data_IF_140625469362
#
_entry.id   IF_140625469362
#
_cell.length_a   1.000
_cell.length_b   1.000
_cell.length_c   1.000
_cell.angle_alpha   90.00
_cell.angle_beta   90.00
_cell.angle_gamma   90.00
#
_symmetry.space_group_name_H-M   'P 1'
#
loop_
_entity.id
_entity.type
_entity.pdbx_description
1 polymer ?
#
# COMPACT_ATOMS: atom_id res chain seq x y z
N UNK A 1 12.56 -13.56 -10.59
CA UNK A 1 12.29 -12.26 -9.72
C UNK A 1 11.98 -11.23 -10.90
N UNK A 2 11.68 -11.25 -12.11
CA UNK A 2 11.39 -9.75 -12.76
C UNK A 2 9.69 -10.16 -12.69
N UNK A 3 9.43 -11.15 -12.33
CA UNK A 3 7.89 -11.39 -12.53
C UNK A 3 7.11 -10.68 -11.37
N UNK A 4 7.91 -10.05 -10.42
CA UNK A 4 7.20 -10.12 -9.37
C UNK A 4 7.44 -8.15 -9.25
N UNK A 5 7.77 -7.61 -10.28
CA UNK A 5 8.11 -6.30 -10.13
C UNK A 5 6.91 -5.01 -10.32
N UNK A 6 5.53 -5.98 -10.45
CA UNK A 6 4.45 -5.48 -10.63
C UNK A 6 3.68 -4.69 -9.38
N UNK A 7 4.05 -5.19 -7.74
CA UNK A 7 3.63 -5.05 -7.08
C UNK A 7 4.56 -4.32 -6.16
N UNK A 8 5.37 -3.91 -6.20
CA UNK A 8 6.67 -2.88 -5.73
C UNK A 8 8.05 -2.83 -6.34
N UNK A 9 7.67 -1.14 -6.47
CA UNK A 9 8.79 -0.36 -7.10
C UNK A 9 10.06 -0.94 -5.70
N UNK A 10 10.99 -2.10 -6.19
CA UNK A 10 11.97 -1.84 -5.43
C UNK A 10 13.22 -2.49 -6.12
N UNK A 11 13.90 -0.64 -6.77
CA UNK A 11 14.88 -0.39 -6.65
C UNK A 11 16.39 -0.37 -5.67
N UNK A 12 17.21 -1.76 -6.28
CA UNK A 12 18.33 -1.39 -5.28
C UNK A 12 19.23 -0.82 -6.59
N UNK A 13 20.10 -0.20 -6.63
CA UNK A 13 21.61 -0.26 -7.71
C UNK A 13 22.39 -1.30 -7.35
N UNK A 14 23.08 -2.23 -8.27
CA UNK A 14 23.82 -3.28 -8.55
C UNK A 14 24.87 -3.09 -7.94
N UNK A 15 25.13 -2.28 -7.49
CA UNK A 15 26.27 -1.91 -6.51
C UNK A 15 26.14 -2.00 -5.07
N UNK A 16 24.69 -1.89 -4.42
CA UNK A 16 24.39 -1.90 -3.18
C UNK A 16 23.90 -3.52 -3.07
N UNK A 17 23.85 -4.30 -3.70
CA UNK A 17 23.50 -5.98 -3.67
C UNK A 17 24.67 -6.58 -2.49
N UNK A 18 25.99 -6.43 -2.90
CA UNK A 18 26.95 -7.08 -2.53
C UNK A 18 27.39 -6.72 -1.10
N UNK A 19 27.26 -5.39 -0.60
CA UNK A 19 27.36 -4.65 0.79
C UNK A 19 26.09 -4.91 1.75
N UNK A 20 25.15 -4.69 1.45
CA UNK A 20 24.07 -4.84 2.30
C UNK A 20 23.74 -6.15 3.49
N UNK A 21 25.11 -6.10 3.77
CA UNK A 21 25.17 -7.02 5.03
C UNK A 21 24.52 -6.34 6.40
N UNK A 22 23.06 -5.83 6.72
CA UNK A 22 23.15 -4.91 8.12
C UNK A 22 23.66 -5.71 9.17
N UNK A 23 24.72 -5.22 9.60
CA UNK A 23 25.54 -5.87 10.72
C UNK A 23 25.03 -5.41 12.25
N UNK A 24 23.52 -4.93 11.98
CA UNK A 24 22.74 -4.08 13.39
C UNK A 24 21.46 -4.07 12.52
N UNK A 25 20.50 -4.25 13.84
CA UNK A 25 19.16 -3.90 13.29
C UNK A 25 18.56 -2.79 12.78
N UNK A 26 17.79 -2.55 12.35
CA UNK A 26 18.01 -0.66 11.07
C UNK A 26 17.19 -0.08 12.22
N UNK A 27 17.36 1.36 12.56
CA UNK A 27 16.94 2.55 13.08
C UNK A 27 15.40 2.75 11.99
N UNK A 28 14.28 2.73 12.82
CA UNK A 28 13.00 3.13 12.08
C UNK A 28 12.33 4.17 12.44
N UNK A 29 12.29 5.09 11.31
CA UNK A 29 11.20 6.24 11.68
C UNK A 29 9.69 5.79 11.16
N UNK A 30 8.51 6.35 11.91
CA UNK A 30 7.34 5.99 11.62
C UNK A 30 6.77 7.53 11.20
N UNK A 31 5.88 7.77 10.24
CA UNK A 31 5.76 8.81 9.72
C UNK A 31 3.60 8.54 9.65
N UNK A 32 3.48 9.85 10.65
CA UNK A 32 2.09 10.30 11.00
C UNK A 32 1.69 9.03 11.96
N UNK A 33 2.31 9.75 12.80
CA UNK A 33 2.57 8.40 14.31
C UNK A 33 1.88 8.39 15.06
N UNK A 34 0.58 9.49 15.01
CA UNK A 34 -0.79 9.89 15.22
C UNK A 34 -2.01 9.19 15.16
N UNK A 35 -1.55 8.82 13.84
CA UNK A 35 -2.36 7.71 12.78
C UNK A 35 -3.08 6.57 13.19
N UNK A 36 -4.08 5.76 12.78
CA UNK A 36 -4.21 4.37 13.25
C UNK A 36 -3.14 3.74 12.84
N UNK A 37 -2.62 3.77 11.48
CA UNK A 37 -1.58 2.86 11.06
C UNK A 37 -0.28 3.53 11.56
N UNK A 38 -0.15 4.20 11.94
CA UNK A 38 1.43 4.93 12.86
C UNK A 38 1.63 4.27 14.31
N UNK A 39 0.32 4.08 14.95
CA UNK A 39 0.54 3.76 16.26
C UNK A 39 0.74 1.87 15.92
N UNK A 40 -0.05 1.57 15.37
CA UNK A 40 0.06 -0.19 15.07
C UNK A 40 1.58 -0.13 14.42
N UNK A 41 1.99 0.63 13.44
CA UNK A 41 3.65 0.68 12.84
C UNK A 41 4.59 0.91 14.26
N UNK A 42 4.74 1.54 14.86
CA UNK A 42 4.85 1.74 16.90
C UNK A 42 5.20 0.45 17.29
N UNK A 43 4.08 -0.10 17.73
CA UNK A 43 3.72 -1.48 18.27
C UNK A 43 4.40 -2.64 17.42
N UNK A 44 4.33 -2.58 16.08
CA UNK A 44 5.40 -3.49 15.09
C UNK A 44 6.13 -3.50 15.27
N UNK A 45 6.90 -2.04 15.19
CA UNK A 45 8.52 -2.02 15.49
C UNK A 45 8.85 -2.80 16.84
N UNK A 46 8.33 -2.52 17.68
CA UNK A 46 8.62 -2.81 18.88
C UNK A 46 8.39 -4.15 19.54
N UNK A 47 7.51 -5.10 18.87
CA UNK A 47 7.43 -6.42 18.64
C UNK A 47 8.41 -7.50 17.95
N UNK A 48 8.64 -6.43 17.13
CA UNK A 48 10.03 -6.72 16.11
C UNK A 48 11.20 -7.30 16.48
N UNK A 49 11.07 -6.56 17.86
CA UNK A 49 12.80 -6.18 18.58
C UNK A 49 13.66 -4.93 17.73
N UNK A 50 13.18 -4.44 16.64
CA UNK A 50 13.85 -3.16 16.05
C UNK A 50 13.56 -1.81 17.10
N UNK A 51 14.51 -1.34 16.83
CA UNK A 51 15.02 0.33 17.44
C UNK A 51 13.87 1.32 16.66
N UNK A 52 13.12 1.78 17.42
CA UNK A 52 12.26 3.01 16.92
C UNK A 52 13.02 4.17 17.36
N UNK A 53 13.83 4.68 16.08
CA UNK A 53 14.74 5.81 16.04
C UNK A 53 13.79 7.42 16.02
N UNK A 54 12.71 7.22 15.81
CA UNK A 54 11.92 8.59 15.69
C UNK A 54 10.29 8.28 15.15
N UNK A 55 9.65 8.77 15.67
CA UNK A 55 7.95 8.74 15.27
C UNK A 55 7.65 10.56 15.08
N UNK A 56 7.28 10.78 14.03
CA UNK A 56 6.86 11.92 13.10
C UNK A 56 5.40 12.31 12.56
N UNK A 57 4.92 13.45 13.31
CA UNK A 57 3.54 13.98 13.03
C UNK A 57 3.72 15.37 12.46
N UNK A 58 2.61 15.94 11.89
CA UNK A 58 2.29 17.33 11.58
C UNK A 58 3.24 18.37 12.38
N UNK A 59 3.69 19.04 11.82
CA UNK A 59 4.32 20.57 12.94
C UNK A 59 3.00 21.15 13.93
N UNK A 60 1.84 21.08 13.18
CA UNK A 60 0.68 21.65 14.29
C UNK A 60 -0.12 20.73 15.19
N UNK A 61 1.02 19.65 14.97
CA UNK A 61 -0.25 18.26 15.68
C UNK A 61 -0.19 18.81 17.24
N UNK A 62 -1.49 18.26 18.00
CA UNK A 62 -1.14 18.51 19.42
C UNK A 62 -0.26 17.07 19.68
N UNK A 63 -0.10 16.07 19.34
CA UNK A 63 0.86 15.44 19.79
C UNK A 63 2.44 15.29 19.67
N UNK A 64 3.18 16.45 19.17
CA UNK A 64 4.01 17.01 19.32
C UNK A 64 4.84 17.03 21.08
N UNK A 65 6.28 16.28 21.02
CA UNK A 65 6.70 15.77 22.06
C UNK A 65 5.79 15.01 23.31
N UNK A 66 5.18 14.06 22.84
CA UNK A 66 4.19 13.17 23.50
C UNK A 66 5.34 12.12 23.36
N UNK A 67 5.32 10.62 23.89
CA UNK A 67 6.20 9.58 23.63
C UNK A 67 5.40 8.73 22.79
N UNK A 68 6.28 7.91 21.74
CA UNK A 68 5.69 7.14 20.74
C UNK A 68 5.07 5.98 21.40
N UNK A 69 5.39 5.30 22.27
CA UNK A 69 5.08 4.16 22.98
C UNK A 69 3.97 4.60 23.79
N UNK A 70 3.74 5.79 24.46
CA UNK A 70 2.88 5.72 25.29
C UNK A 70 1.16 6.34 24.26
N UNK A 71 1.97 6.73 23.10
CA UNK A 71 0.77 6.62 21.94
C UNK A 71 0.33 6.00 21.25
N UNK A 72 0.98 4.77 21.29
CA UNK A 72 0.89 3.53 20.44
C UNK A 72 -0.10 2.57 21.63
N UNK A 73 0.26 3.07 22.67
CA UNK A 73 -0.40 2.16 23.83
C UNK A 73 0.23 0.87 24.47
N UNK A 74 1.97 1.01 24.27
CA UNK A 74 2.86 -0.45 24.78
C UNK A 74 3.60 0.32 25.65
N UNK A 75 3.59 1.65 26.53
CA UNK A 75 4.05 2.16 27.30
C UNK A 75 5.21 3.05 27.13
N UNK A 76 5.91 3.51 27.55
CA UNK A 76 7.14 4.35 27.35
C UNK A 76 8.23 3.69 26.66
N UNK A 77 8.66 4.80 25.53
CA UNK A 77 9.78 4.04 24.32
C UNK A 77 11.11 4.86 24.59
N UNK A 78 10.63 6.47 25.90
CA UNK A 78 11.64 7.45 25.14
C UNK A 78 11.77 8.21 24.29
N UNK A 79 11.45 8.40 22.93
CA UNK A 79 11.04 8.87 21.55
C UNK A 79 9.52 9.50 21.76
N UNK A 80 10.04 10.53 21.52
CA UNK A 80 9.06 11.57 21.47
C UNK A 80 8.41 11.82 19.55
N UNK A 81 7.52 12.47 20.10
CA UNK A 81 6.73 12.89 18.90
C UNK A 81 7.63 13.92 18.06
N UNK A 82 8.00 14.09 16.73
CA UNK A 82 8.59 15.36 16.42
C UNK A 82 7.97 16.00 15.28
N UNK A 83 7.50 17.39 14.77
CA UNK A 83 7.28 17.74 13.67
C UNK A 83 7.76 18.46 12.48
N UNK A 84 9.18 17.39 12.17
CA UNK A 84 9.94 17.42 11.18
C UNK A 84 11.08 16.36 10.96
N UNK A 85 10.47 15.58 9.87
CA UNK A 85 11.10 14.48 9.14
C UNK A 85 13.32 14.92 9.43
N UNK A 86 13.26 16.80 8.60
CA UNK A 86 14.45 16.84 8.46
C UNK A 86 15.63 16.58 9.55
N UNK A 87 15.28 17.21 10.69
CA UNK A 87 15.44 16.63 12.23
C UNK A 87 16.18 15.27 12.87
N UNK A 88 15.26 14.21 12.56
CA UNK A 88 15.75 12.74 12.74
C UNK A 88 16.54 11.85 11.69
N UNK A 89 16.65 12.14 10.07
CA UNK A 89 16.56 11.21 9.10
C UNK A 89 17.99 10.83 9.23
N UNK A 90 19.19 11.49 9.96
CA UNK A 90 21.01 11.34 10.21
C UNK A 90 20.69 10.85 11.32
N UNK A 91 20.03 9.89 12.09
CA UNK A 91 19.59 8.79 12.92
C UNK A 91 18.52 7.68 12.25
N UNK A 92 17.93 8.09 11.27
CA UNK A 92 17.32 6.94 10.44
C UNK A 92 18.27 5.70 9.80
N UNK A 93 17.93 4.52 9.48
CA UNK A 93 17.83 3.79 8.38
C UNK A 93 17.24 3.56 7.14
N UNK A 94 15.92 3.49 8.02
CA UNK A 94 14.62 3.13 6.85
C UNK A 94 13.48 4.27 7.79
N UNK A 95 12.62 4.63 6.79
CA UNK A 95 11.14 5.62 6.87
C UNK A 95 10.35 4.49 6.46
N UNK A 96 9.42 4.78 7.60
CA UNK A 96 8.10 4.30 6.92
C UNK A 96 6.48 4.78 6.66
N UNK A 97 5.97 4.92 5.56
CA UNK A 97 5.69 6.28 5.41
C UNK A 97 3.40 5.78 4.91
N UNK A 98 2.92 5.90 5.85
CA UNK A 98 1.58 5.36 5.68
C UNK A 98 0.43 6.64 5.73
N UNK A 99 1.29 7.96 5.22
CA UNK A 99 0.19 8.81 5.41
C UNK A 99 -0.72 9.26 4.14
N UNK A 100 -0.37 10.77 3.47
CA UNK A 100 -1.24 11.24 2.38
C UNK A 100 -0.37 11.59 1.12
N UNK A 101 -0.87 11.49 -0.05
CA UNK A 101 0.03 11.21 -1.00
C UNK A 101 0.82 12.64 -1.08
N UNK A 102 0.45 13.58 -0.56
CA UNK A 102 1.00 15.01 -0.42
C UNK A 102 2.14 15.18 0.26
N UNK A 103 1.88 14.55 1.02
CA UNK A 103 2.94 14.32 2.03
C UNK A 103 4.20 13.37 1.55
N UNK A 104 3.74 12.18 1.58
CA UNK A 104 4.58 11.42 0.79
C UNK A 104 5.67 11.64 -0.12
N UNK A 105 5.21 12.50 -1.40
CA UNK A 105 6.17 13.28 -1.92
C UNK A 105 7.18 14.28 -1.56
N UNK A 106 6.81 14.89 -0.23
CA UNK A 106 7.78 15.65 0.05
C UNK A 106 8.78 14.91 1.16
N UNK A 107 7.95 13.75 2.01
CA UNK A 107 8.72 12.41 2.55
C UNK A 107 9.91 11.84 1.26
N UNK A 108 9.48 11.83 0.08
CA UNK A 108 10.50 10.74 -0.34
C UNK A 108 11.68 11.39 -0.82
N UNK A 109 11.36 13.28 -1.34
CA UNK A 109 12.15 13.77 -1.69
C UNK A 109 13.78 13.98 -0.51
N UNK A 110 13.34 14.08 0.99
CA UNK A 110 13.54 14.29 1.82
C UNK A 110 14.48 13.38 2.10
N UNK A 111 14.05 11.77 1.91
CA UNK A 111 14.68 10.12 1.85
C UNK A 111 15.62 10.36 0.75
N UNK A 112 15.60 10.84 -0.27
CA UNK A 112 16.43 11.44 -0.87
C UNK A 112 17.30 11.67 -1.52
N UNK A 113 17.32 13.35 -0.51
CA UNK A 113 18.28 13.70 -0.08
C UNK A 113 19.48 13.31 1.01
N UNK A 114 18.81 12.52 2.05
CA UNK A 114 19.42 11.85 2.83
C UNK A 114 19.91 10.74 2.34
N UNK A 115 19.94 10.01 1.43
CA UNK A 115 20.15 8.45 1.00
C UNK A 115 19.56 7.39 2.14
N UNK A 116 18.33 7.58 2.78
CA UNK A 116 17.94 6.83 3.55
C UNK A 116 16.41 5.92 3.28
N UNK A 117 16.36 4.87 3.13
CA UNK A 117 15.62 3.99 2.65
C UNK A 117 14.14 4.41 2.73
N UNK A 118 13.37 4.09 1.64
CA UNK A 118 11.87 4.28 2.31
C UNK A 118 11.04 3.35 1.92
N UNK A 119 10.07 2.80 3.20
CA UNK A 119 8.89 2.01 2.66
C UNK A 119 7.38 2.51 2.62
N UNK A 120 6.45 2.65 1.41
CA UNK A 120 5.69 3.25 1.28
C UNK A 120 4.39 2.56 1.01
N UNK A 121 3.41 2.75 2.41
CA UNK A 121 1.97 2.01 2.11
C UNK A 121 0.74 3.42 1.52
N UNK A 122 1.19 4.77 1.31
CA UNK A 122 0.06 5.42 1.00
C UNK A 122 -0.48 5.27 -0.36
N UNK A 123 -1.41 5.11 -0.31
CA UNK A 123 -2.91 4.82 -1.12
C UNK A 123 -2.88 5.95 -2.19
N UNK A 124 -3.49 6.10 -3.75
CA UNK A 124 -4.23 7.27 -4.37
C UNK A 124 -2.66 7.95 -4.92
N UNK A 125 -1.75 7.71 -4.72
CA UNK A 125 -1.12 8.44 -5.61
C UNK A 125 -1.48 8.22 -7.29
N UNK A 126 -1.26 9.77 -7.93
CA UNK A 126 -1.40 9.89 -9.45
C UNK A 126 -0.03 8.63 -10.03
N UNK A 127 -0.13 8.73 -11.30
CA UNK A 127 0.62 8.47 -12.77
C UNK A 127 1.98 9.38 -12.23
N UNK A 128 2.07 10.56 -12.15
CA UNK A 128 3.00 11.50 -12.23
C UNK A 128 3.96 11.06 -10.73
N UNK A 129 3.26 11.25 -9.17
CA UNK A 129 3.71 10.47 -8.28
C UNK A 129 4.37 9.39 -8.32
N UNK A 130 3.63 8.11 -8.86
CA UNK A 130 4.23 6.29 -8.92
C UNK A 130 5.80 7.48 -10.07
N UNK A 131 5.85 8.01 -11.05
CA UNK A 131 6.92 8.36 -12.09
C UNK A 131 7.76 9.31 -10.45
N UNK A 132 7.48 9.90 -10.07
CA UNK A 132 8.59 10.15 -8.88
C UNK A 132 9.18 8.95 -7.66
N UNK A 133 8.28 8.09 -7.84
CA UNK A 133 8.73 6.70 -6.69
C UNK A 133 10.12 6.53 -7.34
N UNK A 134 9.51 6.07 -8.44
CA UNK A 134 10.44 4.85 -9.58
C UNK A 134 12.00 5.93 -9.56
N UNK A 135 11.93 6.80 -10.13
CA UNK A 135 13.16 7.84 -10.31
C UNK A 135 13.83 8.13 -8.74
N UNK A 136 13.20 8.57 -7.76
CA UNK A 136 13.69 8.11 -6.57
C UNK A 136 14.78 6.95 -6.43
N UNK A 137 13.88 5.94 -6.51
CA UNK A 137 14.52 4.87 -6.51
C UNK A 137 16.32 4.58 -7.21
N UNK A 138 16.20 5.40 -7.95
CA UNK A 138 17.40 4.89 -8.43
C UNK A 138 18.97 5.66 -7.44
N UNK A 139 18.47 6.67 -6.32
CA UNK A 139 19.25 7.49 -5.17
C UNK A 139 19.11 6.80 -3.98
N UNK A 140 17.81 6.42 -3.60
CA UNK A 140 17.86 5.75 -2.30
C UNK A 140 17.15 4.87 -2.58
N UNK A 141 16.94 3.20 -1.65
CA UNK A 141 16.02 2.18 -1.77
C UNK A 141 14.40 2.66 -1.17
N UNK A 142 13.66 2.29 -2.25
CA UNK A 142 11.74 2.98 -2.07
C UNK A 142 11.09 1.14 -2.37
N UNK A 143 10.77 1.29 -1.36
CA UNK A 143 9.55 -0.07 -1.19
C UNK A 143 8.29 0.90 -1.43
N UNK A 144 7.58 0.35 -2.70
CA UNK A 144 6.19 1.16 -2.94
C UNK A 144 5.14 -0.26 -2.46
N UNK A 145 4.01 -0.84 -1.98
CA UNK A 145 3.33 -1.46 -2.60
C UNK A 145 1.84 -0.48 -1.99
N UNK A 146 0.58 -0.76 -2.56
CA UNK A 146 -0.52 0.10 -2.20
C UNK A 146 -1.26 -1.20 -0.99
N UNK A 147 -0.55 -1.87 -1.19
CA UNK A 147 -1.11 -3.45 -0.38
C UNK A 147 0.03 -4.29 0.44
N UNK A 148 0.55 -4.26 1.66
CA UNK A 148 1.43 -4.84 2.31
C UNK A 148 1.08 -6.83 2.92
N UNK A 149 -0.25 -6.95 2.96
CA UNK A 149 -0.75 -8.37 3.35
C UNK A 149 -0.64 -9.28 2.14
N UNK A 150 0.24 -10.12 2.82
CA UNK A 150 0.56 -10.96 2.24
C UNK A 150 -0.43 -12.14 1.33
N UNK A 151 -1.44 -12.08 2.68
CA UNK A 151 -2.43 -12.99 1.83
C UNK A 151 -3.47 -12.03 0.91
N UNK A 152 -3.31 -11.25 0.37
CA UNK A 152 -4.17 -10.35 -0.54
C UNK A 152 -3.06 -10.59 -1.75
N UNK A 153 -1.95 -10.11 -1.57
CA UNK A 153 -0.51 -10.58 -2.82
C UNK A 153 -0.74 -11.93 -3.29
N UNK A 154 -0.85 -13.02 -2.40
CA UNK A 154 -1.30 -14.31 -2.90
C UNK A 154 -2.26 -14.71 -3.71
N UNK A 155 -3.65 -13.55 -2.88
CA UNK A 155 -4.73 -14.06 -4.24
C UNK A 155 -4.62 -13.16 -4.78
N UNK A 156 -4.28 -12.45 -5.32
CA UNK A 156 -3.97 -11.38 -6.70
C UNK A 156 -3.17 -12.25 -7.78
N UNK A 157 -2.23 -13.09 -7.07
CA UNK A 157 -1.94 -14.11 -7.60
C UNK A 157 -2.56 -15.49 -8.40
N UNK A 158 -3.09 -15.81 -7.22
CA UNK A 158 -3.92 -16.47 -8.16
C UNK A 158 -5.05 -16.17 -9.29
N UNK A 159 -5.64 -15.10 -8.57
CA UNK A 159 -6.47 -14.62 -9.71
C UNK A 159 -5.84 -14.08 -11.10
N UNK A 160 -4.48 -13.94 -11.31
CA UNK A 160 -3.64 -14.12 -12.43
C UNK A 160 -3.89 -15.05 -13.21
N UNK A 161 -3.51 -15.89 -12.22
CA UNK A 161 -3.39 -17.59 -12.92
C UNK A 161 -4.94 -18.33 -13.55
N UNK A 162 -5.48 -17.96 -12.79
CA UNK A 162 -6.98 -17.93 -13.11
C UNK A 162 -7.41 -17.37 -14.28
N UNK A 163 -7.52 -16.36 -14.39
CA UNK A 163 -7.42 -15.28 -15.57
C UNK A 163 -6.97 -15.44 -16.62
N UNK A 164 -5.67 -16.39 -16.72
CA UNK A 164 -4.72 -16.72 -17.70
C UNK A 164 -5.15 -18.30 -18.28
N UNK A 165 -5.58 -18.74 -17.29
CA UNK A 165 -6.43 -20.26 -17.76
C UNK A 165 -7.63 -20.34 -18.73
N UNK A 166 -8.41 -19.65 -17.70
CA UNK A 166 -9.78 -19.40 -18.00
C UNK A 166 -10.37 -18.51 -19.32
N UNK A 167 -9.20 -17.67 -19.34
CA UNK A 167 -9.10 -16.70 -20.59
C UNK A 167 -10.73 -15.69 -20.81
N UNK A 168 -11.57 -16.03 -22.29
CA UNK A 168 -12.55 -15.66 -22.64
C UNK A 168 -13.61 -16.58 -22.06
N UNK A 169 -13.93 -17.82 -21.49
CA UNK A 169 -14.79 -18.81 -21.39
C UNK A 169 -15.51 -18.27 -20.56
N UNK A 170 -15.61 -17.34 -19.28
CA UNK A 170 -16.10 -17.40 -18.42
C UNK A 170 -15.82 -15.83 -18.32
N UNK A 171 -17.12 -15.54 -17.72
CA UNK A 171 -17.54 -14.43 -16.74
C UNK A 171 -17.40 -13.71 -15.84
N UNK A 172 -16.67 -12.54 -15.22
CA UNK A 172 -15.75 -12.66 -14.27
C UNK A 172 -16.33 -10.76 -13.36
N UNK A 173 -16.72 -11.57 -12.02
CA UNK A 173 -17.45 -10.43 -11.38
C UNK A 173 -16.40 -10.17 -9.96
N UNK A 174 -16.44 -9.12 -9.36
CA UNK A 174 -15.58 -8.83 -8.11
C UNK A 174 -16.46 -8.04 -7.05
N UNK A 175 -17.00 -9.10 -6.03
CA UNK A 175 -17.91 -8.39 -5.10
C UNK A 175 -17.22 -8.11 -3.51
N UNK A 176 -17.31 -6.98 -3.29
CA UNK A 176 -16.33 -6.47 -1.98
C UNK A 176 -17.68 -5.69 -1.03
N UNK A 177 -17.46 -6.06 0.03
CA UNK A 177 -18.48 -5.43 1.42
C UNK A 177 -17.04 -4.90 2.44
N UNK A 178 -17.73 -3.84 2.76
CA UNK A 178 -16.91 -2.84 4.25
C UNK A 178 -17.94 -1.85 4.89
N UNK A 179 -17.56 -2.03 5.91
CA UNK A 179 -18.69 -1.01 7.20
C UNK A 179 -18.95 -0.03 6.26
N UNK A 180 -19.97 0.78 7.33
CA UNK A 180 -20.70 1.90 6.68
C UNK A 180 -20.17 3.10 6.31
N UNK A 181 -18.64 2.93 7.10
CA UNK A 181 -17.60 4.37 7.37
C UNK A 181 -17.07 4.43 6.03
N UNK A 182 -17.00 3.41 5.33
CA UNK A 182 -15.75 3.31 4.33
C UNK A 182 -16.23 4.57 3.01
N UNK A 183 -15.67 5.35 2.46
CA UNK A 183 -16.36 6.46 1.56
C UNK A 183 -15.97 5.77 0.27
N UNK A 184 -14.52 5.52 -0.24
CA UNK A 184 -14.08 4.29 -1.45
C UNK A 184 -15.05 3.72 -1.90
N UNK A 185 -15.40 3.57 -3.09
CA UNK A 185 -16.23 2.65 -3.48
C UNK A 185 -15.55 2.70 -5.27
N UNK A 186 -15.63 1.21 -5.56
CA UNK A 186 -15.24 0.22 -4.81
C UNK A 186 -13.82 0.55 -4.28
N UNK A 187 -13.55 -0.90 -3.54
CA UNK A 187 -12.27 -0.73 -2.55
C UNK A 187 -11.32 -0.86 -3.30
N UNK A 188 -9.62 -0.03 -3.09
CA UNK A 188 -8.86 0.00 -3.42
C UNK A 188 -8.38 -1.45 -3.75
N UNK A 189 -8.60 -2.07 -2.93
CA UNK A 189 -7.88 -3.90 -2.74
C UNK A 189 -9.01 -4.36 -4.11
N UNK A 190 -10.54 -3.96 -4.39
CA UNK A 190 -11.32 -4.79 -5.18
C UNK A 190 -10.58 -4.24 -6.69
N UNK A 191 -10.24 -2.89 -6.64
CA UNK A 191 -9.84 -2.55 -7.87
C UNK A 191 -8.58 -3.28 -8.30
N UNK A 192 -7.22 -2.87 -7.48
CA UNK A 192 -6.27 -4.22 -7.61
C UNK A 192 -6.66 -5.68 -8.14
N UNK A 193 -7.57 -6.00 -7.70
CA UNK A 193 -8.08 -7.47 -8.22
C UNK A 193 -8.47 -7.34 -9.46
N UNK A 194 -9.17 -6.43 -9.83
CA UNK A 194 -9.64 -6.51 -11.22
C UNK A 194 -8.61 -5.79 -12.29
N UNK A 195 -7.66 -4.84 -11.38
CA UNK A 195 -6.48 -4.60 -12.78
C UNK A 195 -5.67 -5.32 -12.94
N UNK A 196 -5.16 -6.46 -11.89
CA UNK A 196 -4.65 -7.58 -12.18
C UNK A 196 -5.40 -8.84 -13.30
N UNK A 197 -6.76 -8.69 -13.01
CA UNK A 197 -7.07 -9.70 -14.05
C UNK A 197 -7.33 -9.08 -15.67
N UNK A 198 -7.36 -7.85 -15.61
CA UNK A 198 -7.47 -7.20 -16.34
C UNK A 198 -6.42 -7.54 -17.41
N UNK A 199 -5.22 -7.13 -16.73
CA UNK A 199 -3.84 -6.80 -17.34
C UNK A 199 -3.38 -8.29 -17.31
N UNK A 200 -4.05 -9.67 -17.14
CA UNK A 200 -3.35 -11.01 -17.40
C UNK A 200 -4.22 -11.21 -18.44
N UNK A 201 -4.99 -10.26 -19.16
CA UNK A 201 -6.05 -11.08 -19.80
C UNK A 201 -6.01 -9.96 -21.12
N UNK A 202 -5.24 -9.02 -21.29
CA UNK A 202 -4.84 -7.71 -22.24
C UNK A 202 -5.53 -7.32 -22.36
N UNK A 203 -6.15 -6.93 -21.10
CA UNK A 203 -7.35 -5.89 -21.43
C UNK A 203 -7.05 -4.23 -20.66
N UNK A 204 -8.00 -3.07 -21.29
CA UNK A 204 -7.69 -2.03 -19.84
C UNK A 204 -9.06 -2.07 -18.52
N UNK A 205 -8.91 -2.29 -17.43
CA UNK A 205 -9.73 -1.70 -16.77
C UNK A 205 -10.70 -0.89 -17.29
N UNK A 206 -10.34 0.29 -17.09
CA UNK A 206 -11.22 1.84 -17.39
C UNK A 206 -11.84 1.59 -18.43
N UNK A 207 -11.50 0.42 -19.28
CA UNK A 207 -12.71 0.00 -20.59
C UNK A 207 -13.26 -0.27 -20.06
N UNK A 208 -13.11 -1.71 -19.47
CA UNK A 208 -14.21 -3.05 -18.98
C UNK A 208 -14.55 -3.14 -17.99
N UNK A 209 -14.26 -2.35 -17.61
CA UNK A 209 -14.99 -2.14 -15.69
C UNK A 209 -16.59 -1.49 -15.89
N UNK A 210 -17.46 -2.48 -15.40
CA UNK A 210 -19.21 -2.47 -14.85
C UNK A 210 -19.37 -2.13 -13.41
N UNK A 211 -19.00 -0.78 -13.07
CA UNK A 211 -19.44 -0.55 -11.71
C UNK A 211 -20.99 -0.70 -11.47
N UNK A 212 -22.26 -0.68 -12.12
CA UNK A 212 -23.30 -0.85 -11.31
C UNK A 212 -24.40 -1.40 -13.35
N UNK A 213 -25.29 -2.31 -12.65
CA UNK A 213 -26.49 -2.49 -13.73
C UNK A 213 -28.01 -2.49 -13.07
N UNK A 214 -28.40 -1.29 -13.70
CA UNK A 214 -29.20 -0.97 -13.21
C UNK A 214 -30.88 -0.92 -14.54
N UNK A 215 -32.08 -1.31 -14.13
CA UNK A 215 -32.83 -1.84 -15.72
C UNK A 215 -32.72 -2.91 -16.63
N UNK A 216 -33.01 -2.45 -17.44
CA UNK A 216 -32.63 -3.38 -18.84
C UNK A 216 -31.76 -2.73 -19.48
N UNK A 217 -30.65 -3.51 -19.04
CA UNK A 217 -29.02 -3.34 -19.58
C UNK A 217 -28.72 -4.49 -21.17
N UNK A 218 -29.61 -4.73 -21.38
CA UNK A 218 -28.78 -6.14 -22.41
C UNK A 218 -28.07 -7.60 -22.03
N UNK A 219 -27.93 -8.07 -22.79
CA UNK A 219 -26.61 -8.78 -22.46
C UNK A 219 -25.35 -8.53 -21.80
N UNK A 220 -25.23 -9.26 -21.11
CA UNK A 220 -23.75 -9.17 -20.32
C UNK A 220 -22.59 -9.15 -21.35
N UNK A 221 -21.71 -7.84 -22.10
CA UNK A 221 -20.44 -7.91 -22.35
C UNK A 221 -19.57 -8.65 -21.89
N UNK A 222 -18.50 -10.13 -22.59
CA UNK A 222 -18.14 -11.01 -22.36
C UNK A 222 -17.11 -10.96 -21.18
N UNK A 223 -16.56 -9.32 -22.48
CA UNK A 223 -15.22 -8.78 -22.07
C UNK A 223 -15.02 -7.93 -20.71
N UNK A 224 -16.48 -7.44 -20.25
CA UNK A 224 -16.44 -6.61 -18.69
C UNK A 224 -15.76 -7.35 -17.62
N UNK A 225 -15.29 -6.82 -16.87
CA UNK A 225 -15.36 -7.24 -15.76
C UNK A 225 -15.86 -6.63 -14.45
N UNK A 226 -17.22 -7.14 -13.99
CA UNK A 226 -18.57 -6.35 -13.16
C UNK A 226 -17.55 -6.11 -11.53
N UNK A 227 -18.61 -5.18 -11.23
CA UNK A 227 -17.91 -4.59 -9.36
C UNK A 227 -19.40 -5.00 -8.82
N UNK A 228 -19.07 -5.07 -7.47
CA UNK A 228 -20.37 -5.02 -6.74
C UNK A 228 -19.59 -4.66 -5.59
N UNK A 229 -20.99 -3.55 -4.69
CA UNK A 229 -20.31 -2.85 -3.76
C UNK A 229 -21.12 -2.73 -2.82
N UNK A 230 -20.61 -3.45 -1.38
CA UNK A 230 -21.77 -3.31 -0.35
C UNK A 230 -21.68 -2.96 1.11
N UNK A 231 -21.91 -2.02 1.75
CA UNK A 231 -21.56 -1.27 2.70
C UNK A 231 -22.82 -1.44 3.66
N UNK A 232 -21.91 -1.76 4.74
CA UNK A 232 -23.03 -2.36 5.57
C UNK A 232 -22.35 -2.69 7.41
N UNK A 233 -22.80 -2.24 8.08
CA UNK A 233 -22.66 -2.42 9.60
C UNK A 233 -21.22 -1.96 9.90
N UNK A 234 -20.62 -3.10 10.50
CA UNK A 234 -18.79 -2.99 10.74
C UNK A 234 -18.31 -4.17 10.37
N UNK A 235 -18.45 -4.65 8.84
CA UNK A 235 -17.67 -5.31 7.72
C UNK A 235 -16.48 -5.16 8.24
N UNK A 236 -15.19 -5.94 8.63
CA UNK A 236 -14.13 -5.57 8.26
C UNK A 236 -13.43 -4.96 6.99
N UNK A 237 -13.70 -5.89 5.82
CA UNK A 237 -13.64 -6.30 4.64
C UNK A 237 -13.82 -7.56 3.62
N UNK A 238 -14.21 -8.15 3.18
CA UNK A 238 -14.40 -9.14 2.38
C UNK A 238 -14.52 -8.61 0.79
N UNK A 239 -13.66 -9.64 0.30
CA UNK A 239 -13.67 -9.65 -1.43
C UNK A 239 -13.83 -11.06 -2.17
N UNK A 240 -14.55 -11.35 -3.11
CA UNK A 240 -15.01 -12.25 -3.83
C UNK A 240 -14.76 -11.89 -5.47
N UNK A 241 -14.17 -13.05 -5.73
CA UNK A 241 -13.85 -12.58 -7.34
C UNK A 241 -14.65 -14.26 -7.81
N UNK A 242 -15.92 -14.03 -9.10
CA UNK A 242 -16.10 -15.32 -9.58
C UNK A 242 -15.57 -15.39 -10.76
N UNK A 243 -15.40 -16.68 -11.30
CA UNK A 243 -15.19 -16.61 -12.42
C UNK A 243 -16.54 -17.85 -13.05
N UNK A 244 -17.10 -16.92 -13.71
CA UNK A 244 -18.86 -18.09 -14.02
C UNK A 244 -18.41 -18.57 -15.92
N UNK A 245 -18.49 -19.73 -15.86
CA UNK A 245 -18.46 -20.67 -17.02
C UNK A 245 -20.26 -20.88 -17.47
N UNK A 246 -20.09 -21.48 -18.63
CA UNK A 246 -21.15 -21.54 -19.14
C UNK A 246 -21.65 -23.15 -18.51
N UNK A 247 -22.01 -23.41 -18.15
CA UNK A 247 -23.04 -24.84 -17.43
C UNK A 247 -22.59 -25.56 -16.33
#
# INVERSE_FOLDING_TARGET
LAELQSFAIVSTTKKQHEEYVMSAAPRIAVLGAGGRMGRILIQAVHDAGYSLAAAVERPESSLIGTDAGELAGIGTLGVKVVGDLKQVLKDCDVVVDFTAPAATIEHLKLCREAGVAIVIGTTGLNDQQKAMLAQSATHAPVVYAANYSVGVNVSIKLLELAAKVFGDSVDIEVIEAHHRHKVDAPSGTALMMGEAIAESLGRDLKEVAVYSREGHTGARDRQSIGFQTIRGGDIVGEHTVMFIADG
#
